data_IF_975988951365
#
_entry.id   IF_975988951365
#
_cell.length_a   1.000
_cell.length_b   1.000
_cell.length_c   1.000
_cell.angle_alpha   90.00
_cell.angle_beta   90.00
_cell.angle_gamma   90.00
#
_symmetry.space_group_name_H-M   'P 1'
#
loop_
_entity.id
_entity.type
_entity.pdbx_description
1 polymer ?
#
# COMPACT_ATOMS: atom_id res chain seq x y z
N UNK A 1 1.24 24.08 4.94
CA UNK A 1 -0.08 23.77 4.34
C UNK A 1 -0.79 22.95 4.28
N UNK A 2 -2.46 23.23 4.37
CA UNK A 2 -3.53 21.92 4.60
C UNK A 2 -3.31 21.08 3.58
N UNK A 3 -3.46 20.30 3.66
CA UNK A 3 -3.64 19.01 2.51
C UNK A 3 -4.85 18.85 1.98
N UNK A 4 -4.99 19.68 1.09
CA UNK A 4 -6.13 19.03 0.50
C UNK A 4 -6.78 17.97 -0.66
N UNK A 5 -7.96 17.10 -0.13
CA UNK A 5 -7.73 15.64 -1.23
C UNK A 5 -8.35 16.14 -2.76
N UNK A 6 -7.64 15.38 -3.56
CA UNK A 6 -7.81 15.54 -4.78
C UNK A 6 -7.84 13.87 -5.46
N UNK A 7 -9.11 13.73 -6.42
CA UNK A 7 -9.26 12.30 -7.11
C UNK A 7 -7.90 12.39 -7.98
N UNK A 8 -6.93 11.14 -8.34
CA UNK A 8 -5.91 10.77 -9.18
C UNK A 8 -5.55 9.74 -9.61
N UNK A 9 -5.47 9.11 -10.21
CA UNK A 9 -5.30 7.90 -10.70
C UNK A 9 -3.48 7.54 -9.84
N UNK A 10 -3.45 6.68 -9.07
CA UNK A 10 -2.57 6.03 -8.52
C UNK A 10 -2.18 4.96 -8.29
N UNK A 11 -1.29 4.36 -7.96
CA UNK A 11 -0.92 2.69 -7.55
C UNK A 11 -0.91 2.70 -6.59
N UNK A 12 -1.76 1.29 -6.35
CA UNK A 12 -2.10 0.98 -4.86
C UNK A 12 -1.23 -0.62 -4.64
N UNK A 13 -1.08 -1.16 -3.37
CA UNK A 13 -0.94 -2.51 -3.58
C UNK A 13 -1.94 -2.51 -2.35
N UNK A 14 -2.83 -3.74 -2.27
CA UNK A 14 -3.66 -4.81 -2.27
C UNK A 14 -2.89 -4.96 -0.73
N UNK A 15 -3.71 -4.57 0.25
CA UNK A 15 -3.06 -4.67 1.75
C UNK A 15 -4.00 -5.67 2.62
N UNK A 16 -5.55 -6.35 1.85
CA UNK A 16 -6.08 -7.63 2.47
C UNK A 16 -4.99 -8.35 3.10
N UNK A 17 -3.88 -9.56 2.00
CA UNK A 17 -3.94 -10.01 2.41
C UNK A 17 -2.09 -10.42 2.95
N UNK A 18 -1.88 -9.55 2.59
CA UNK A 18 -0.81 -8.75 2.94
C UNK A 18 -0.78 -7.97 4.82
N UNK A 19 -1.82 -7.85 5.10
CA UNK A 19 -2.12 -7.28 6.73
C UNK A 19 -2.90 -8.81 7.46
N UNK A 20 -3.37 -9.15 7.03
CA UNK A 20 -3.83 -10.47 7.40
C UNK A 20 -2.48 -11.61 7.84
N UNK A 21 -1.83 -11.93 6.75
CA UNK A 21 -0.52 -12.32 7.14
C UNK A 21 0.39 -11.38 8.12
N UNK A 22 0.59 -10.75 8.19
CA UNK A 22 1.49 -9.90 9.11
C UNK A 22 0.54 -10.02 10.65
N UNK A 23 -0.60 -9.89 10.92
CA UNK A 23 -1.81 -10.21 12.21
C UNK A 23 -1.14 -11.59 12.18
N UNK A 24 -1.48 -12.19 11.73
CA UNK A 24 -1.32 -13.69 11.92
C UNK A 24 0.18 -14.07 12.86
N UNK A 25 1.04 -13.92 11.90
CA UNK A 25 2.37 -13.59 12.45
C UNK A 25 2.83 -13.50 13.81
N UNK A 26 1.64 -12.42 14.10
CA UNK A 26 2.27 -11.97 15.56
C UNK A 26 1.00 -12.46 16.90
N UNK A 27 0.34 -13.25 16.11
CA UNK A 27 -1.11 -13.90 16.80
C UNK A 27 -0.45 -14.91 17.39
N UNK A 28 0.49 -16.13 16.36
CA UNK A 28 0.79 -17.02 16.29
C UNK A 28 2.13 -16.77 17.31
N UNK A 29 2.62 -15.64 17.50
CA UNK A 29 3.83 -15.29 18.35
C UNK A 29 5.06 -15.56 17.83
N UNK A 30 5.31 -16.37 16.03
CA UNK A 30 6.16 -15.95 15.27
C UNK A 30 7.02 -14.90 15.57
N UNK A 31 6.41 -13.53 15.72
CA UNK A 31 7.04 -12.43 15.71
C UNK A 31 6.11 -11.84 17.39
N UNK A 32 7.30 -11.49 17.83
CA UNK A 32 6.81 -10.40 19.03
C UNK A 32 7.36 -9.02 19.73
N UNK A 33 6.16 -8.39 19.60
CA UNK A 33 6.57 -7.08 20.03
C UNK A 33 7.01 -6.55 21.13
N UNK A 34 7.70 -6.20 21.38
CA UNK A 34 8.27 -5.15 22.53
C UNK A 34 7.70 -3.56 23.08
N UNK A 35 7.71 -3.30 24.02
CA UNK A 35 6.74 -4.13 25.16
C UNK A 35 5.18 -4.79 24.44
N UNK A 36 5.20 -5.32 25.29
CA UNK A 36 3.38 -6.61 24.33
C UNK A 36 2.39 -5.44 24.51
N UNK A 37 2.25 -4.52 25.27
CA UNK A 37 1.33 -3.40 25.29
C UNK A 37 1.02 -2.81 23.93
N UNK A 38 2.34 -3.09 22.83
CA UNK A 38 1.86 -2.44 21.72
C UNK A 38 1.44 -3.53 20.59
N UNK A 39 1.61 -4.34 20.97
CA UNK A 39 0.71 -5.67 20.37
C UNK A 39 -0.87 -4.91 19.64
N UNK A 40 -1.42 -4.97 20.71
CA UNK A 40 -2.94 -4.36 20.69
C UNK A 40 -2.48 -3.22 19.24
N UNK A 41 -2.35 -2.38 19.71
CA UNK A 41 -2.19 -0.87 18.91
C UNK A 41 -1.82 -1.30 17.37
N UNK A 42 -1.04 -2.23 17.50
CA UNK A 42 -0.36 -2.71 16.10
C UNK A 42 -1.28 -3.98 15.27
N UNK A 43 -2.07 -4.86 16.04
CA UNK A 43 -3.31 -5.26 15.38
C UNK A 43 -4.43 -4.50 15.10
N UNK A 44 -4.86 -3.31 16.08
CA UNK A 44 -5.84 -2.37 15.70
C UNK A 44 -5.80 -1.65 14.17
N UNK A 45 -4.34 -1.66 14.28
CA UNK A 45 -4.18 -0.32 13.03
C UNK A 45 -4.00 -1.50 11.92
N UNK A 46 -3.53 -2.44 11.86
CA UNK A 46 -3.63 -3.44 10.73
C UNK A 46 -5.19 -3.61 10.07
N UNK A 47 -5.91 -3.95 11.22
CA UNK A 47 -7.30 -4.27 11.04
C UNK A 47 -7.84 -3.19 10.38
N UNK A 48 -7.51 -2.16 10.48
CA UNK A 48 -8.67 -1.07 9.90
C UNK A 48 -8.11 -0.55 8.26
N UNK A 49 -7.01 -1.18 7.83
CA UNK A 49 -6.33 -0.67 6.69
C UNK A 49 -6.73 -0.80 5.27
N UNK A 50 -6.74 0.28 4.71
CA UNK A 50 -6.76 0.66 3.18
C UNK A 50 -5.74 0.19 1.96
N UNK A 51 -5.52 -0.04 1.12
CA UNK A 51 -4.73 -0.54 -0.01
C UNK A 51 -3.53 0.92 0.10
N UNK A 52 -2.60 0.73 0.05
CA UNK A 52 -1.80 1.45 0.31
C UNK A 52 -0.95 2.20 -1.35
N UNK A 53 -1.55 3.77 -1.50
CA UNK A 53 -0.57 4.02 -2.19
C UNK A 53 0.99 4.19 -2.07
N UNK A 54 1.57 3.68 -3.10
CA UNK A 54 2.91 3.11 -3.32
C UNK A 54 3.51 4.51 -4.48
N UNK A 55 2.52 4.79 -5.39
CA UNK A 55 3.12 6.17 -6.58
C UNK A 55 2.84 7.52 -5.49
N UNK A 56 3.84 8.49 -5.86
CA UNK A 56 3.92 9.61 -5.40
C UNK A 56 4.37 10.72 -6.70
N UNK A 57 4.35 12.00 -6.71
CA UNK A 57 4.51 13.08 -7.73
C UNK A 57 5.92 13.70 -6.94
N UNK A 58 6.56 12.87 -6.79
CA UNK A 58 8.11 13.48 -6.72
C UNK A 58 9.26 13.27 -7.55
N UNK A 59 10.22 14.44 -6.75
CA UNK A 59 11.85 14.35 -8.23
C UNK A 59 12.39 13.48 -7.65
N UNK A 60 12.27 13.14 -6.74
CA UNK A 60 13.49 12.57 -5.72
C UNK A 60 13.10 10.80 -5.21
N UNK A 61 13.42 10.06 -5.71
CA UNK A 61 13.08 8.35 -5.30
C UNK A 61 13.11 7.70 -6.37
N UNK A 62 12.77 6.52 -6.04
CA UNK A 62 12.50 5.49 -7.46
C UNK A 62 11.86 5.56 -8.05
N UNK A 63 12.06 5.50 -9.41
CA UNK A 63 11.32 5.60 -10.18
C UNK A 63 10.65 3.80 -10.40
N UNK A 64 9.32 3.62 -10.06
CA UNK A 64 7.96 2.53 -10.48
C UNK A 64 8.69 2.38 -11.92
N UNK A 65 8.92 0.52 -12.09
CA UNK A 65 9.40 0.50 -13.14
C UNK A 65 8.18 -0.24 -14.28
N UNK A 66 7.39 0.80 -14.60
CA UNK A 66 5.92 0.17 -14.99
C UNK A 66 6.46 1.45 -16.70
N UNK A 67 5.71 0.66 -17.80
CA UNK A 67 6.03 0.78 -19.24
C UNK A 67 4.36 0.77 -19.50
N UNK A 68 4.04 1.72 -19.78
CA UNK A 68 2.70 1.87 -20.86
C UNK A 68 3.11 1.37 -22.30
N UNK A 69 2.25 0.83 -23.18
CA UNK A 69 2.38 0.93 -24.63
C UNK A 69 0.95 1.49 -25.34
N UNK A 70 0.90 2.21 -26.31
CA UNK A 70 -0.22 2.82 -27.01
C UNK A 70 -0.25 1.49 -28.06
N UNK A 71 -1.51 0.42 -28.16
CA UNK A 71 -1.60 -0.31 -29.34
C UNK A 71 -2.72 0.83 -29.95
N UNK A 72 -2.12 1.32 -31.48
CA UNK A 72 -3.02 2.39 -31.92
C UNK A 72 -3.85 0.63 -32.58
N UNK A 73 -5.34 1.01 -32.44
CA UNK A 73 -6.48 -0.19 -32.65
C UNK A 73 -6.57 0.32 -34.77
N UNK A 74 -6.05 -0.88 -35.00
CA UNK A 74 -6.67 -1.19 -36.50
C UNK A 74 -7.58 -0.57 -36.95
N UNK A 75 -8.13 0.71 -36.60
CA UNK A 75 -8.78 1.76 -37.02
C UNK A 75 -8.20 2.74 -37.79
N UNK A 76 -6.87 3.50 -37.64
CA UNK A 76 -5.98 4.48 -38.45
C UNK A 76 -5.35 4.12 -39.62
N UNK A 77 -5.89 2.69 -40.21
CA UNK A 77 -5.75 2.20 -41.50
C UNK A 77 -6.70 2.36 -42.73
#
# INVERSE_FOLDING_TARGET
>A
TPIEPMLTDQWFVKMDELAQTAMDAVSDGRVQIFPERYTKGYLDWLGEKRDWPVSRQLWWGHQIPIWSASCSDQQDL
#
